data_IF_714003718734
#
_entry.id   IF_714003718734
#
_cell.length_a   1.000
_cell.length_b   1.000
_cell.length_c   1.000
_cell.angle_alpha   90.00
_cell.angle_beta   90.00
_cell.angle_gamma   90.00
#
_symmetry.space_group_name_H-M   'P 1'
#
loop_
_entity.id
_entity.type
_entity.pdbx_description
1 polymer ?
#
# COMPACT_ATOMS: atom_id res chain seq x y z
N UNK A 1 -27.54 20.59 23.65
CA UNK A 1 -26.87 19.09 23.35
C UNK A 1 -27.11 18.74 22.20
N UNK A 2 -26.19 18.36 21.01
CA UNK A 2 -26.04 17.40 20.02
C UNK A 2 -24.69 17.05 19.63
N UNK A 3 -24.52 15.95 20.62
CA UNK A 3 -23.08 15.02 20.31
C UNK A 3 -23.18 14.10 19.46
N UNK A 4 -23.47 14.40 17.88
CA UNK A 4 -23.97 13.18 17.14
C UNK A 4 -23.28 13.47 15.18
N UNK A 5 -22.10 14.06 15.33
CA UNK A 5 -21.17 13.98 14.45
C UNK A 5 -19.89 13.29 14.68
N UNK A 6 -19.69 12.05 15.85
CA UNK A 6 -18.67 11.33 15.64
C UNK A 6 -19.09 10.55 14.55
N UNK A 7 -18.00 10.92 13.58
CA UNK A 7 -17.69 9.99 12.57
C UNK A 7 -16.90 8.63 13.55
N UNK A 8 -17.53 7.36 13.01
CA UNK A 8 -16.84 6.00 13.89
C UNK A 8 -15.80 6.43 13.32
N UNK A 9 -14.48 5.86 14.36
CA UNK A 9 -12.57 5.96 13.90
C UNK A 9 -12.82 5.01 13.25
N UNK A 10 -12.69 5.61 11.98
CA UNK A 10 -12.20 5.06 10.83
C UNK A 10 -10.46 4.14 11.29
N UNK A 11 -10.65 2.87 11.01
CA UNK A 11 -9.67 2.15 11.83
C UNK A 11 -8.56 1.89 10.40
N UNK A 12 -7.73 3.40 10.10
CA UNK A 12 -6.90 3.52 9.24
C UNK A 12 -6.11 2.57 8.88
N UNK A 13 -5.58 1.98 9.91
CA UNK A 13 -4.70 0.85 9.74
C UNK A 13 -5.49 -0.49 9.07
N UNK A 14 -6.39 -0.64 9.19
CA UNK A 14 -7.41 -2.16 8.51
C UNK A 14 -7.08 -1.56 7.28
N UNK A 15 -7.88 -0.13 6.60
CA UNK A 15 -8.04 0.21 5.47
C UNK A 15 -6.74 0.37 4.77
N UNK A 16 -5.56 0.39 5.59
CA UNK A 16 -3.86 0.59 4.87
C UNK A 16 -3.38 -0.93 4.82
N UNK A 17 -3.70 -1.27 5.09
CA UNK A 17 -3.35 -3.19 5.04
C UNK A 17 -4.70 -3.80 4.12
N UNK A 18 -5.67 -3.33 3.91
CA UNK A 18 -6.50 -3.79 2.99
C UNK A 18 -6.20 -3.20 1.64
N UNK A 19 -5.52 -2.07 0.93
CA UNK A 19 -5.07 -1.57 0.02
C UNK A 19 -3.44 -1.96 0.12
N UNK A 20 -2.71 -2.30 0.78
CA UNK A 20 -1.82 -2.93 0.55
C UNK A 20 -1.64 -4.44 0.10
N UNK A 21 -2.81 -5.02 0.62
CA UNK A 21 -2.92 -6.47 -0.15
C UNK A 21 -3.53 -6.21 -1.39
N UNK A 22 -4.16 -5.21 -1.84
CA UNK A 22 -4.59 -5.13 -2.99
C UNK A 22 -3.13 -4.86 -4.02
N UNK A 23 -3.01 -3.60 -3.64
CA UNK A 23 -1.64 -3.31 -4.63
C UNK A 23 -0.27 -4.28 -4.87
N UNK A 24 -0.63 -5.51 -3.68
CA UNK A 24 0.29 -6.81 -4.18
C UNK A 24 -0.77 -7.57 -5.33
N UNK A 25 -1.45 -7.51 -5.20
CA UNK A 25 -2.31 -8.62 -6.57
C UNK A 25 -2.32 -7.83 -7.66
N UNK A 26 -2.29 -6.43 -7.34
CA UNK A 26 -2.12 -5.71 -9.09
C UNK A 26 -0.75 -5.81 -9.85
N UNK A 27 0.55 -5.47 -8.60
CA UNK A 27 2.04 -6.41 -8.92
C UNK A 27 1.90 -7.40 -9.48
N UNK A 28 1.26 -8.50 -9.04
CA UNK A 28 1.12 -9.90 -9.21
C UNK A 28 0.42 -9.92 -10.63
N UNK A 29 -0.31 -9.19 -11.13
CA UNK A 29 -0.98 -9.63 -12.37
C UNK A 29 -0.47 -8.73 -13.55
N UNK A 30 0.09 -8.00 -12.99
CA UNK A 30 0.93 -6.77 -13.97
C UNK A 30 2.40 -7.56 -14.52
N UNK A 31 2.73 -8.08 -13.46
CA UNK A 31 4.24 -9.49 -13.50
C UNK A 31 3.65 -10.45 -14.37
N UNK A 32 2.58 -11.06 -14.52
CA UNK A 32 1.46 -12.14 -15.25
C UNK A 32 1.66 -11.63 -16.69
N UNK A 33 0.84 -10.05 -16.54
CA UNK A 33 1.23 -9.40 -18.14
C UNK A 33 2.68 -9.21 -18.73
N UNK A 34 3.18 -8.83 -18.34
CA UNK A 34 4.85 -8.73 -18.62
C UNK A 34 5.02 -10.14 -19.44
N UNK A 35 4.78 -11.92 -19.00
CA UNK A 35 5.09 -12.57 -19.42
C UNK A 35 4.72 -12.90 -21.12
N UNK A 36 3.49 -11.96 -20.91
CA UNK A 36 2.90 -12.43 -22.31
C UNK A 36 3.88 -11.42 -23.81
N UNK A 37 4.48 -9.86 -23.11
CA UNK A 37 5.11 -8.73 -23.47
C UNK A 37 6.41 -10.30 -24.93
N UNK A 38 5.97 -10.16 -25.84
CA UNK A 38 7.40 -10.51 -27.04
C UNK A 38 8.73 -9.68 -26.92
N UNK A 39 8.71 -8.48 -26.83
CA UNK A 39 9.58 -7.55 -26.75
C UNK A 39 10.42 -7.34 -25.52
N UNK A 40 11.48 -8.07 -25.40
CA UNK A 40 12.25 -8.05 -24.28
C UNK A 40 12.66 -7.31 -23.39
N UNK A 41 13.16 -6.18 -23.94
CA UNK A 41 13.57 -4.67 -23.45
C UNK A 41 12.35 -3.98 -22.43
N UNK A 42 11.20 -4.17 -23.41
CA UNK A 42 9.90 -3.78 -22.48
C UNK A 42 9.32 -4.74 -21.59
N UNK A 43 9.40 -6.32 -22.02
CA UNK A 43 9.41 -7.13 -20.89
C UNK A 43 10.33 -7.05 -19.45
N UNK A 44 11.48 -6.85 -19.52
CA UNK A 44 12.54 -6.40 -18.68
C UNK A 44 12.27 -5.08 -17.80
N UNK A 45 12.10 -4.40 -18.46
CA UNK A 45 11.79 -2.82 -17.78
C UNK A 45 9.97 -3.25 -16.69
N UNK A 46 9.47 -3.76 -17.28
CA UNK A 46 8.34 -4.17 -16.03
C UNK A 46 8.74 -4.76 -15.50
N UNK A 47 9.27 -5.94 -15.70
CA UNK A 47 9.75 -6.91 -14.49
C UNK A 47 10.57 -6.38 -13.48
N UNK A 48 11.38 -5.10 -14.00
CA UNK A 48 12.12 -4.67 -13.25
C UNK A 48 11.47 -3.36 -12.18
N UNK A 49 10.65 -3.01 -12.79
CA UNK A 49 9.54 -2.32 -12.31
C UNK A 49 8.53 -2.45 -11.19
N UNK A 50 8.23 -3.73 -11.53
CA UNK A 50 7.68 -4.93 -10.51
C UNK A 50 8.39 -5.16 -9.00
N UNK A 51 9.47 -5.51 -9.31
CA UNK A 51 10.48 -6.20 -8.68
C UNK A 51 10.88 -4.55 -7.43
N UNK A 52 11.01 -3.44 -7.59
CA UNK A 52 10.96 -2.10 -6.99
C UNK A 52 9.75 -2.30 -6.35
N UNK A 53 8.48 -2.16 -7.31
CA UNK A 53 7.12 -1.67 -6.75
C UNK A 53 7.03 -3.19 -5.24
N UNK A 54 7.36 -3.81 -5.45
CA UNK A 54 6.93 -4.99 -4.34
C UNK A 54 8.34 -4.58 -3.12
N UNK A 55 9.36 -3.72 -3.31
CA UNK A 55 10.16 -3.95 -2.37
C UNK A 55 10.11 -2.32 -1.35
N UNK A 56 9.13 -1.81 -2.29
CA UNK A 56 8.67 -0.21 -1.83
C UNK A 56 7.15 -0.26 -1.08
N UNK A 57 6.27 -1.44 -1.12
CA UNK A 57 5.68 -2.03 -0.86
C UNK A 57 5.33 -3.09 0.87
N UNK A 58 7.19 -3.47 0.66
CA UNK A 58 7.57 -4.52 1.77
C UNK A 58 7.47 -3.26 3.00
N UNK A 59 8.68 -2.32 2.27
CA UNK A 59 9.08 -1.56 3.45
C UNK A 59 7.80 -0.67 4.10
N UNK A 60 6.86 -0.14 3.34
CA UNK A 60 5.63 0.77 3.69
C UNK A 60 5.09 -0.39 4.42
N UNK A 61 4.41 -1.73 4.32
CA UNK A 61 3.90 -2.22 5.57
C UNK A 61 5.08 -3.10 6.59
N UNK A 62 6.03 -2.86 6.65
CA UNK A 62 7.32 -2.93 7.48
C UNK A 62 6.71 -1.22 8.73
N UNK A 63 6.70 0.02 8.09
CA UNK A 63 6.24 0.87 8.26
C UNK A 63 4.84 1.35 9.13
N UNK A 64 3.77 0.83 8.54
CA UNK A 64 2.65 0.69 9.23
C UNK A 64 2.47 -0.48 10.06
N UNK A 65 3.38 -1.51 10.30
CA UNK A 65 3.26 -2.43 11.34
C UNK A 65 3.89 -1.72 12.62
N UNK A 66 4.81 -0.89 12.22
CA UNK A 66 5.54 0.23 13.40
C UNK A 66 4.94 1.09 14.26
N UNK A 67 3.47 1.59 13.07
CA UNK A 67 2.64 2.26 14.23
C UNK A 67 1.93 1.57 15.31
N UNK A 68 2.25 2.53 16.64
CA UNK A 68 1.37 2.06 17.89
C UNK A 68 0.39 2.04 17.70
N UNK A 69 -0.53 0.92 18.22
CA UNK A 69 -1.67 1.07 18.38
C UNK A 69 -2.68 1.90 19.29
N UNK A 70 -2.74 2.93 18.94
CA UNK A 70 -3.66 3.79 19.80
C UNK A 70 -3.41 5.14 20.52
N UNK A 71 -2.11 5.75 19.68
CA UNK A 71 -1.85 7.26 20.14
C UNK A 71 -2.48 8.14 18.80
N UNK A 72 -2.80 9.02 19.01
CA UNK A 72 -3.76 9.93 18.07
C UNK A 72 -2.57 10.64 17.57
N UNK A 73 -2.12 10.74 16.24
CA UNK A 73 -0.95 11.65 15.52
C UNK A 73 -1.80 12.71 15.94
N UNK A 74 -0.50 13.48 17.05
CA UNK A 74 -1.08 14.64 17.54
C UNK A 74 -0.27 15.27 16.22
N UNK A 75 -1.52 15.85 15.35
CA UNK A 75 -0.96 16.97 14.36
C UNK A 75 -0.49 18.49 15.27
N UNK A 76 0.94 18.48 14.96
CA UNK A 76 1.72 19.26 15.55
C UNK A 76 1.92 20.41 14.66
N UNK A 77 0.68 21.38 14.53
CA UNK A 77 0.62 22.78 13.87
C UNK A 77 1.85 23.44 14.64
N UNK A 78 2.89 24.25 13.75
CA UNK A 78 3.26 24.56 13.68
C UNK A 78 3.28 26.19 13.03
#
# INVERSE_FOLDING_TARGET
>A
MSDTDKRAPMNHRTDLIDKANLLRDQIRLIEMAAHAIDDRDQRSALIGGCEQAREYMEELLEIMRSIPRGEPIMATNE
#
